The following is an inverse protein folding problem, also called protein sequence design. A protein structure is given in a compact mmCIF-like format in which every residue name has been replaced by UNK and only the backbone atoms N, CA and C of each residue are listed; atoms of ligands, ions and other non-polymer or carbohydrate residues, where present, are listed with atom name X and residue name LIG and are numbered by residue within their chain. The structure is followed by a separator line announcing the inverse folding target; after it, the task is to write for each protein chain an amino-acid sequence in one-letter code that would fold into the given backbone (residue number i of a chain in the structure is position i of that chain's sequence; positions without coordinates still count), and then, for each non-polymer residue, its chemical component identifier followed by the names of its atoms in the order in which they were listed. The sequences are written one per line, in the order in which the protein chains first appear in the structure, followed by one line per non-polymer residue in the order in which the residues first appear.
data_IF_680361977353
#
_entry.id   IF_680361977353
#
_cell.length_a   1.000
_cell.length_b   1.000
_cell.length_c   1.000
_cell.angle_alpha   90.00
_cell.angle_beta   90.00
_cell.angle_gamma   90.00
#
_symmetry.space_group_name_H-M   'P 1'
#
loop_
_entity.id
_entity.type
_entity.pdbx_description
1 polymer ?
#
# COMPACT_ATOMS: atom_id res chain seq x y z
N UNK A 1 -1.98 -0.69 8.05
CA UNK A 1 -1.65 0.73 8.09
C UNK A 1 -1.78 1.81 9.10
N UNK A 2 -2.74 2.80 9.59
CA UNK A 2 -2.19 3.73 10.76
C UNK A 2 -3.55 3.37 11.84
N UNK A 3 -4.14 2.48 11.25
CA UNK A 3 -5.96 3.07 12.05
C UNK A 3 -5.33 1.85 13.54
N UNK A 4 -5.98 2.81 14.21
CA UNK A 4 -5.43 2.04 15.96
C UNK A 4 -5.83 0.54 15.87
N UNK A 5 -6.72 -0.14 15.64
CA UNK A 5 -7.04 -1.25 15.39
C UNK A 5 -6.02 -2.37 15.05
N UNK A 6 -5.73 -1.70 13.92
CA UNK A 6 -4.25 -2.55 13.79
C UNK A 6 -3.58 -3.40 14.56
N UNK A 7 -3.04 -2.46 15.47
CA UNK A 7 -2.28 -3.09 16.74
C UNK A 7 -2.77 -4.33 17.07
N UNK A 8 -4.26 -4.41 17.74
CA UNK A 8 -5.02 -5.49 18.69
C UNK A 8 -4.99 -6.68 17.32
N UNK A 9 -5.26 -6.38 15.97
CA UNK A 9 -5.55 -6.87 15.24
C UNK A 9 -4.04 -8.19 14.80
N UNK A 10 -3.23 -7.25 14.81
CA UNK A 10 -1.67 -7.42 15.06
C UNK A 10 -1.47 -8.67 15.57
N UNK A 11 -1.76 -8.34 16.75
CA UNK A 11 -1.58 -9.04 18.32
C UNK A 11 -2.14 -10.56 17.92
N UNK A 12 -3.20 -10.41 17.89
CA UNK A 12 -4.10 -11.35 17.59
C UNK A 12 -3.67 -12.28 16.43
N UNK A 13 -3.73 -11.89 15.69
CA UNK A 13 -3.37 -12.68 13.88
C UNK A 13 -1.49 -13.14 14.62
N UNK A 14 -1.21 -12.49 14.97
CA UNK A 14 0.37 -13.07 14.75
C UNK A 14 0.55 -14.29 16.47
N UNK A 15 -0.29 -14.03 17.43
CA UNK A 15 -0.55 -15.20 18.61
C UNK A 15 -1.16 -16.21 17.54
N UNK A 16 -1.87 -16.33 17.11
CA UNK A 16 -2.29 -17.31 16.11
C UNK A 16 -1.49 -18.26 15.26
N UNK A 17 -0.60 -17.28 14.57
CA UNK A 17 0.04 -17.52 13.60
C UNK A 17 1.23 -18.40 14.44
N UNK A 18 1.83 -17.79 15.30
CA UNK A 18 3.26 -18.97 16.40
C UNK A 18 2.45 -19.85 16.90
N UNK A 19 1.26 -19.72 17.89
CA UNK A 19 0.69 -21.20 18.02
C UNK A 19 0.35 -22.37 17.04
N UNK A 20 0.26 -22.34 15.67
CA UNK A 20 0.13 -23.05 15.16
C UNK A 20 1.63 -23.35 14.34
N UNK A 21 2.71 -22.76 14.89
CA UNK A 21 4.51 -22.95 14.48
C UNK A 21 4.86 -22.28 13.67
N UNK A 22 4.13 -21.06 12.88
CA UNK A 22 4.59 -19.81 11.57
C UNK A 22 5.63 -18.98 12.46
N UNK A 23 6.75 -18.60 11.54
CA UNK A 23 7.28 -17.17 11.89
C UNK A 23 6.77 -16.38 11.07
N UNK A 24 6.21 -15.05 12.18
CA UNK A 24 5.90 -13.55 11.40
C UNK A 24 7.26 -12.61 11.40
N UNK A 25 7.19 -12.27 10.31
CA UNK A 25 8.22 -11.17 10.20
C UNK A 25 7.09 -9.56 10.43
N UNK A 26 7.07 -9.03 11.33
CA UNK A 26 6.56 -7.74 11.55
C UNK A 26 7.10 -6.81 10.09
N UNK A 27 6.79 -5.65 9.60
CA UNK A 27 7.35 -5.25 8.47
C UNK A 27 7.02 -3.56 8.91
N UNK A 28 6.54 -2.98 9.79
CA UNK A 28 5.86 -1.88 10.47
C UNK A 28 4.94 -1.29 9.91
N UNK A 29 4.45 -0.10 9.77
CA UNK A 29 3.19 0.57 8.85
C UNK A 29 4.05 0.73 7.55
N UNK A 30 3.53 0.13 6.31
CA UNK A 30 3.84 0.11 5.19
C UNK A 30 2.79 0.37 3.95
N UNK A 31 2.35 0.83 2.91
CA UNK A 31 1.92 0.60 2.11
C UNK A 31 1.37 -0.99 1.71
N UNK A 32 0.53 -1.58 1.51
CA UNK A 32 0.20 -2.72 0.26
C UNK A 32 1.03 -2.79 -0.36
N UNK A 33 1.26 -2.33 -1.29
CA UNK A 33 2.17 -2.99 -2.17
C UNK A 33 3.64 -3.45 -1.99
N UNK A 34 4.27 -2.67 -0.67
CA UNK A 34 5.69 -3.09 -0.16
C UNK A 34 5.49 -4.24 0.26
N UNK A 35 4.08 -5.19 1.22
CA UNK A 35 3.88 -6.20 1.69
C UNK A 35 4.13 -7.08 0.63
N UNK A 36 3.69 -6.79 -0.77
CA UNK A 36 3.59 -7.22 -1.72
C UNK A 36 4.83 -7.63 -1.94
N UNK A 37 5.79 -6.79 -2.09
CA UNK A 37 7.20 -6.83 -2.52
C UNK A 37 8.51 -7.50 -1.51
N UNK A 38 7.94 -7.11 0.10
CA UNK A 38 8.76 -8.06 1.26
C UNK A 38 7.87 -9.66 1.28
N UNK A 39 7.20 -9.65 0.60
CA UNK A 39 6.67 -11.38 0.77
C UNK A 39 7.50 -12.25 -0.26
N UNK A 40 7.67 -11.53 -1.66
CA UNK A 40 9.18 -12.31 -2.27
C UNK A 40 10.19 -11.77 -2.28
N UNK A 41 10.47 -10.94 -1.76
CA UNK A 41 12.35 -10.31 -1.19
C UNK A 41 12.72 -11.24 0.17
N UNK A 42 11.26 -11.58 1.04
CA UNK A 42 11.75 -12.35 1.98
C UNK A 42 11.82 -14.11 1.35
N UNK A 43 11.45 -14.26 0.25
CA UNK A 43 10.84 -15.73 -0.02
C UNK A 43 9.50 -16.06 1.16
N UNK A 44 8.55 -15.42 1.51
CA UNK A 44 7.58 -15.91 2.51
C UNK A 44 6.46 -16.62 2.08
N UNK A 45 6.44 -17.36 2.72
CA UNK A 45 5.18 -18.05 2.19
C UNK A 45 3.68 -17.38 1.81
N UNK A 46 3.00 -16.18 2.46
CA UNK A 46 2.06 -15.62 2.74
C UNK A 46 2.18 -14.00 3.23
N UNK A 47 2.61 -12.89 2.57
CA UNK A 47 2.05 -11.48 2.96
C UNK A 47 0.76 -11.33 3.38
N UNK A 48 0.79 -10.71 4.69
CA UNK A 48 -0.93 -10.22 5.40
C UNK A 48 -0.68 -8.94 5.87
N UNK A 49 -1.41 -8.31 4.90
CA UNK A 49 -1.40 -6.32 5.23
C UNK A 49 -3.25 -6.68 6.01
N UNK A 50 -2.38 -5.20 7.23
CA UNK A 50 -4.03 -5.22 8.14
C UNK A 50 -4.24 -3.91 7.74
N UNK A 51 -5.83 -3.89 7.01
CA UNK A 51 -6.03 -2.84 6.54
C UNK A 51 -7.49 -3.02 6.17
N UNK A 52 -8.23 -1.70 5.90
CA UNK A 52 -9.41 -1.29 4.98
C UNK A 52 -9.24 -0.39 4.26
N UNK A 53 -7.88 -0.51 3.46
CA UNK A 53 -7.84 0.78 2.23
C UNK A 53 -8.63 2.14 2.48
N UNK A 54 -9.28 2.45 1.40
CA UNK A 54 -9.65 4.06 1.63
C UNK A 54 -10.73 3.80 3.02
N UNK A 55 -11.52 2.67 3.41
CA UNK A 55 -12.70 3.11 4.13
C UNK A 55 -12.02 3.56 5.81
N UNK A 56 -13.16 4.39 6.46
CA UNK A 56 -13.23 5.04 7.32
C UNK A 56 -12.24 4.08 8.76
N UNK A 57 -11.81 5.18 9.74
CA UNK A 57 -11.06 3.92 10.64
C UNK A 57 -11.64 3.27 11.42
N UNK A 58 -13.10 3.52 11.33
CA UNK A 58 -13.64 2.27 12.00
C UNK A 58 -13.50 1.11 11.68
N UNK A 59 -13.14 0.39 10.51
CA UNK A 59 -13.56 -0.40 9.22
C UNK A 59 -11.75 -0.86 9.51
N UNK A 60 -11.42 -2.26 9.59
CA UNK A 60 -10.13 -2.71 9.32
C UNK A 60 -10.49 -4.28 8.79
N UNK A 61 -9.53 -4.72 7.91
CA UNK A 61 -9.48 -6.52 7.31
C UNK A 61 -7.99 -6.65 7.14
N UNK A 62 -7.94 -7.91 6.38
CA UNK A 62 -7.03 -8.33 6.07
C UNK A 62 -6.82 -8.90 4.46
N UNK A 63 -5.89 -8.42 4.08
CA UNK A 63 -5.61 -8.94 2.67
C UNK A 63 -4.11 -9.70 2.64
N UNK A 64 -4.40 -10.62 2.00
CA UNK A 64 -3.45 -11.93 1.66
C UNK A 64 -2.76 -11.83 0.64
N UNK A 65 -1.63 -11.92 0.77
CA UNK A 65 -0.84 -12.02 -0.70
C UNK A 65 -0.11 -13.66 -0.46
N UNK A 66 -0.29 -14.58 -1.64
CA UNK A 66 0.84 -15.51 -2.31
C UNK A 66 2.10 -14.87 -2.09
N UNK A 67 2.87 -16.27 -2.27
CA UNK A 67 4.45 -16.53 -2.01
C UNK A 67 5.00 -15.52 -3.24
N UNK A 68 4.14 -15.26 -4.37
CA UNK A 68 4.69 -14.18 -5.17
C UNK A 68 4.02 -12.56 -5.78
N UNK A 69 3.50 -12.39 -4.21
CA UNK A 69 2.81 -10.93 -4.03
C UNK A 69 1.47 -10.76 -4.78
N UNK A 70 1.32 -12.00 -5.24
CA UNK A 70 -0.14 -11.96 -5.93
C UNK A 70 -1.50 -11.74 -4.90
N UNK A 71 -2.46 -11.27 -5.09
CA UNK A 71 -3.60 -11.16 -3.88
C UNK A 71 -4.27 -13.10 -3.78
N UNK A 72 -4.14 -13.56 -2.69
CA UNK A 72 -4.27 -15.17 -2.85
C UNK A 72 -5.52 -15.35 -2.77
N UNK A 73 -6.59 -14.90 -2.60
CA UNK A 73 -8.30 -15.30 -2.59
C UNK A 73 -8.93 -14.27 -2.62
N UNK A 74 -9.99 -14.35 -3.00
CA UNK A 74 -11.30 -13.93 -2.98
C UNK A 74 -11.66 -13.72 -1.65
N UNK A 75 -12.42 -12.68 -0.95
CA UNK A 75 -13.12 -12.47 0.51
C UNK A 75 -14.16 -13.79 0.76
N UNK A 76 -14.86 -14.90 0.03
CA UNK A 76 -15.66 -15.47 0.27
C UNK A 76 -15.03 -16.66 0.28
N UNK A 77 -13.44 -17.17 -1.05
CA UNK A 77 -12.74 -18.53 -0.84
C UNK A 77 -11.85 -18.29 0.63
N UNK A 78 -11.46 -17.14 1.05
CA UNK A 78 -10.96 -17.34 2.32
C UNK A 78 -11.22 -17.21 3.69
N UNK A 79 -12.91 -16.84 3.29
CA UNK A 79 -13.88 -17.00 4.53
C UNK A 79 -14.31 -18.18 5.13
N UNK A 80 -14.43 -19.28 3.69
CA UNK A 80 -14.37 -20.62 3.65
C UNK A 80 -13.13 -21.88 4.12
N UNK A 81 -12.04 -21.45 3.71
CA UNK A 81 -10.90 -21.99 4.22
C UNK A 81 -10.99 -21.40 5.59
N UNK A 82 -10.72 -20.17 6.02
CA UNK A 82 -11.09 -20.11 7.56
C UNK A 82 -11.81 -20.58 8.07
N UNK A 83 -13.14 -20.91 8.02
CA UNK A 83 -14.28 -21.82 8.25
C UNK A 83 -14.00 -23.16 8.83
N UNK A 84 -13.84 -23.74 7.49
CA UNK A 84 -13.04 -25.02 7.32
C UNK A 84 -11.74 -25.03 8.55
N UNK A 85 -10.94 -24.19 8.65
CA UNK A 85 -9.69 -24.43 9.11
C UNK A 85 -10.18 -24.32 10.89
N UNK A 86 -10.52 -23.63 11.18
CA UNK A 86 -11.49 -23.11 12.78
C UNK A 86 -12.23 -24.32 13.18
N UNK A 87 -12.68 -24.78 12.12
CA UNK A 87 -13.73 -26.26 12.82
C UNK A 87 -13.01 -27.62 12.33
N UNK A 88 -11.90 -27.63 11.90
CA UNK A 88 -10.95 -28.87 12.14
C UNK A 88 -10.05 -28.63 13.10
N UNK A 89 -9.68 -27.68 13.82
CA UNK A 89 -8.62 -27.12 14.53
C UNK A 89 -8.78 -27.59 16.04
N UNK A 90 -9.85 -28.05 16.54
CA UNK A 90 -9.75 -29.11 17.63
C UNK A 90 -9.14 -30.37 17.48
N UNK A 91 -9.11 -30.96 16.59
CA UNK A 91 -8.33 -32.25 16.42
C UNK A 91 -7.04 -32.88 16.03
N UNK A 92 -6.28 -31.56 16.33
CA UNK A 92 -4.48 -32.22 16.74
C UNK A 92 -3.80 -31.95 17.60
N UNK A 93 -3.58 -32.97 18.40
CA UNK A 93 -2.88 -33.56 19.60
C UNK A 93 -1.52 -32.88 19.51
N UNK A 94 -1.02 -32.19 18.19
CA UNK A 94 0.36 -32.01 18.46
C UNK A 94 0.53 -30.89 18.80
N UNK A 95 1.35 -30.11 19.62
CA UNK A 95 1.88 -28.59 20.01
C UNK A 95 3.25 -28.65 18.96
N UNK A 96 2.80 -27.97 17.82
CA UNK A 96 4.65 -27.45 17.39
C UNK A 96 5.32 -27.20 17.99
N UNK A 97 6.43 -26.90 17.78
CA UNK A 97 7.14 -25.83 18.40
C UNK A 97 6.48 -24.69 18.03
N UNK A 98 6.14 -23.48 18.93
CA UNK A 98 5.68 -22.14 19.17
C UNK A 98 6.55 -21.03 18.02
N UNK A 99 6.06 -20.95 16.77
CA UNK A 99 6.84 -19.67 16.06
C UNK A 99 7.66 -19.05 16.51
N UNK A 100 8.46 -17.98 16.09
CA UNK A 100 8.81 -16.28 16.57
C UNK A 100 7.77 -15.70 15.34
N UNK A 101 8.00 -13.75 16.23
CA UNK A 101 7.48 -13.02 15.68
C UNK A 101 8.92 -12.74 15.79
N UNK A 102 9.38 -12.04 14.66
CA UNK A 102 10.60 -11.17 14.80
C UNK A 102 10.18 -9.55 13.61
N UNK A 103 11.13 -8.59 13.84
CA UNK A 103 10.83 -7.46 12.78
C UNK A 103 11.93 -7.19 12.17
N UNK A 104 11.33 -6.57 10.62
CA UNK A 104 12.87 -5.73 10.05
C UNK A 104 12.05 -4.50 9.39
N UNK A 105 12.80 -3.78 8.80
CA UNK A 105 12.82 -2.84 8.52
C UNK A 105 13.11 -2.74 6.66
N UNK A 106 12.40 -2.56 5.72
CA UNK A 106 12.27 -2.85 4.40
C UNK A 106 12.11 -1.51 3.56
N UNK A 107 11.91 -0.61 4.56
CA UNK A 107 11.34 0.92 3.54
C UNK A 107 12.61 1.24 2.65
N UNK A 108 13.74 0.80 2.94
CA UNK A 108 14.77 1.55 2.12
C UNK A 108 15.33 0.46 0.89
N UNK A 109 14.81 -0.74 1.26
CA UNK A 109 14.75 -1.65 0.15
C UNK A 109 14.02 -1.51 -0.83
N UNK A 110 12.24 -1.31 -0.35
CA UNK A 110 11.21 -1.25 -1.14
C UNK A 110 11.40 0.18 -1.95
N UNK A 111 11.71 1.49 -1.27
CA UNK A 111 11.79 2.72 -1.68
C UNK A 111 12.95 2.34 -3.19
N UNK A 112 14.20 1.74 -2.52
CA UNK A 112 15.16 1.57 -4.04
C UNK A 112 14.76 0.63 -4.99
N UNK A 113 13.63 -0.19 -4.82
CA UNK A 113 13.04 -1.01 -5.44
C UNK A 113 12.29 -0.45 -6.28
N UNK A 114 11.55 0.65 -6.02
CA UNK A 114 10.65 1.32 -6.90
C UNK A 114 11.22 2.50 -7.96
N UNK A 115 12.48 3.35 -6.99
CA UNK A 115 13.12 4.19 -7.79
C UNK A 115 14.09 4.12 -8.91
N UNK A 116 14.73 2.17 -8.75
CA UNK A 116 15.73 2.03 -9.38
C UNK A 116 15.71 2.58 -10.87
N UNK A 117 14.73 2.24 -11.47
CA UNK A 117 13.86 2.55 -13.24
C UNK A 117 13.32 3.32 -13.32
N UNK A 118 13.30 4.49 -12.36
CA UNK A 118 12.10 5.74 -12.52
C UNK A 118 13.05 6.88 -12.86
N UNK A 119 12.63 7.64 -13.77
CA UNK A 119 12.85 8.85 -14.33
C UNK A 119 12.98 9.90 -13.31
N UNK A 120 13.89 10.61 -13.54
CA UNK A 120 14.03 11.81 -12.52
C UNK A 120 13.37 12.99 -12.92
N UNK A 121 12.73 13.56 -11.96
CA UNK A 121 11.66 14.44 -11.82
C UNK A 121 12.59 15.91 -11.16
N UNK A 122 13.88 16.00 -11.77
CA UNK A 122 14.45 17.09 -10.95
C UNK A 122 14.09 18.52 -11.21
N UNK A 123 13.65 19.46 -10.60
CA UNK A 123 12.77 20.40 -10.62
C UNK A 123 11.27 20.28 -11.17
N UNK A 124 10.85 19.69 -10.60
CA UNK A 124 9.31 19.31 -10.11
C UNK A 124 8.89 19.29 -8.69
N UNK A 125 7.92 20.14 -8.30
CA UNK A 125 7.39 20.40 -7.18
C UNK A 125 6.27 19.80 -7.24
N UNK A 126 6.19 18.92 -6.06
CA UNK A 126 4.94 17.78 -5.69
C UNK A 126 4.53 18.15 -4.52
N UNK A 127 3.40 17.96 -4.75
CA UNK A 127 2.36 17.74 -3.41
C UNK A 127 1.79 16.16 -3.36
N UNK A 128 2.32 16.01 -2.28
CA UNK A 128 2.12 14.31 -2.04
C UNK A 128 0.46 14.29 -0.69
N UNK A 129 -0.25 13.79 -0.54
CA UNK A 129 -1.21 14.05 0.20
C UNK A 129 -1.15 11.92 0.62
N UNK A 130 -0.71 11.91 1.51
CA UNK A 130 -0.32 10.22 2.32
C UNK A 130 -1.94 9.60 2.79
N UNK A 131 -2.72 10.28 2.90
CA UNK A 131 -4.32 10.04 3.68
C UNK A 131 -4.72 9.92 4.78
N UNK A 132 -3.27 10.40 5.61
CA UNK A 132 -2.41 9.81 7.32
C UNK A 132 -2.46 8.02 7.09
N UNK A 133 -1.94 7.62 5.99
CA UNK A 133 -1.94 6.17 5.73
C UNK A 133 -0.96 5.69 5.72
N UNK A 134 -0.88 4.61 5.61
CA UNK A 134 0.63 3.59 5.20
C UNK A 134 1.67 4.54 4.34
N UNK A 135 1.26 5.29 3.28
CA UNK A 135 2.52 6.02 3.06
C UNK A 135 3.78 6.84 3.65
N UNK A 136 2.72 7.41 4.95
CA UNK A 136 2.96 9.11 5.31
C UNK A 136 5.01 8.92 5.86
N UNK A 137 5.19 7.96 5.73
CA UNK A 137 6.88 7.49 5.90
C UNK A 137 7.98 7.97 5.30
N UNK A 138 7.37 7.02 4.15
CA UNK A 138 8.22 6.97 2.53
C UNK A 138 7.40 7.79 1.42
N UNK A 139 6.24 8.22 1.12
CA UNK A 139 6.01 8.95 0.06
C UNK A 139 7.18 9.98 0.03
N UNK A 140 7.32 10.84 0.92
CA UNK A 140 8.05 12.01 0.74
C UNK A 140 9.71 11.53 0.37
N UNK A 141 10.29 10.48 1.03
CA UNK A 141 11.66 9.96 0.54
C UNK A 141 11.49 9.51 -1.18
N UNK A 142 10.73 8.92 -1.63
CA UNK A 142 10.56 8.00 -2.43
C UNK A 142 10.67 9.51 -3.83
N UNK A 143 9.55 10.88 -3.55
CA UNK A 143 9.62 11.61 -4.52
C UNK A 143 10.73 12.64 -4.55
N UNK A 144 11.85 12.93 -3.25
CA UNK A 144 13.15 13.46 -2.96
C UNK A 144 13.90 12.37 -3.76
N UNK A 145 14.16 10.81 -3.94
CA UNK A 145 15.31 10.19 -4.42
C UNK A 145 15.11 10.20 -5.99
N UNK A 146 13.68 10.79 -6.65
CA UNK A 146 13.54 11.26 -7.47
C UNK A 146 13.98 12.64 -8.16
N UNK A 147 14.30 12.95 -7.22
CA UNK A 147 14.96 14.21 -7.56
C UNK A 147 13.41 15.98 -7.06
N UNK A 148 12.40 15.44 -7.01
CA UNK A 148 11.42 16.93 -6.54
C UNK A 148 11.66 17.23 -5.47
N UNK A 149 11.31 18.83 -5.68
CA UNK A 149 10.88 19.01 -4.09
C UNK A 149 9.47 19.25 -3.82
N UNK A 150 9.15 18.27 -2.59
CA UNK A 150 7.74 18.16 -1.99
C UNK A 150 7.15 18.64 -1.05
N UNK A 151 6.19 18.43 -1.08
CA UNK A 151 5.28 19.26 0.05
C UNK A 151 4.04 17.99 0.21
N UNK A 152 4.20 17.76 1.83
CA UNK A 152 3.45 16.98 2.12
C UNK A 152 2.51 17.39 3.33
N UNK A 153 1.16 16.59 2.89
CA UNK A 153 0.02 17.05 3.46
C UNK A 153 -0.71 15.36 3.84
N UNK A 154 -1.48 15.79 4.89
CA UNK A 154 -2.19 14.47 5.96
C UNK A 154 -0.84 13.34 5.78
N UNK A 155 -0.03 13.83 6.69
CA UNK A 155 0.94 12.58 7.37
C UNK A 155 1.33 12.58 8.28
N UNK A 156 0.43 12.93 9.46
CA UNK A 156 0.80 13.05 10.95
C UNK A 156 -0.06 11.94 11.51
N UNK A 157 -0.56 10.84 10.82
CA UNK A 157 -1.43 9.41 11.82
C UNK A 157 -1.94 9.77 12.84
N UNK A 158 -2.91 9.75 13.41
CA UNK A 158 -2.97 9.67 14.95
C UNK A 158 -3.70 7.94 15.06
N UNK A 159 -4.20 7.79 14.47
CA UNK A 159 -5.01 6.05 14.81
C UNK A 159 -6.49 6.52 14.23
N UNK A 160 -6.72 7.24 14.24
CA UNK A 160 -8.37 8.13 14.14
C UNK A 160 -8.71 8.79 12.89
N UNK A 161 -7.34 9.25 12.12
CA UNK A 161 -7.73 10.26 10.88
C UNK A 161 -7.24 10.02 9.82
N UNK A 162 -6.88 8.37 9.41
CA UNK A 162 -6.69 8.08 8.09
C UNK A 162 -8.02 8.17 7.58
N UNK A 163 -7.83 8.56 5.92
CA UNK A 163 -8.90 8.54 4.67
C UNK A 163 -9.66 10.20 5.58
N UNK A 164 -9.38 10.61 6.49
CA UNK A 164 -10.77 11.47 7.33
C UNK A 164 -10.68 12.90 6.12
N UNK A 165 -11.51 13.07 5.49
CA UNK A 165 -11.80 14.38 4.41
C UNK A 165 -10.46 14.20 3.35
N UNK A 166 -9.11 13.62 3.43
CA UNK A 166 -8.26 13.46 2.69
C UNK A 166 -8.10 12.55 1.71
N UNK A 167 -6.70 12.41 1.34
CA UNK A 167 -6.44 10.97 -0.33
C UNK A 167 -7.44 11.01 -1.07
N UNK A 168 -7.18 10.16 -1.64
CA UNK A 168 -7.59 9.72 -3.54
C UNK A 168 -9.16 9.43 -3.46
N UNK A 169 -9.98 9.59 -2.50
CA UNK A 169 -11.30 9.94 -2.49
C UNK A 169 -11.89 11.41 -1.71
N UNK A 170 -10.63 12.43 -1.92
CA UNK A 170 -10.92 13.35 -1.32
C UNK A 170 -10.12 14.13 -1.76
N UNK A 171 -9.32 14.37 -3.08
CA UNK A 171 -8.82 14.94 -3.96
C UNK A 171 -8.35 16.93 -3.64
N UNK A 172 -9.80 17.36 -3.67
CA UNK A 172 -10.18 18.76 -3.48
C UNK A 172 -8.55 18.90 -2.71
N UNK A 173 -8.38 18.79 -1.44
CA UNK A 173 -7.23 19.53 -0.56
C UNK A 173 -6.13 19.53 -1.27
N UNK A 174 -5.63 18.02 -2.15
CA UNK A 174 -4.37 18.19 -2.59
C UNK A 174 -4.58 19.36 -3.71
N UNK A 175 -5.37 18.99 -4.46
CA UNK A 175 -5.27 20.19 -5.81
C UNK A 175 -5.58 21.73 -5.06
N UNK A 176 -5.84 21.98 -3.87
CA UNK A 176 -6.02 23.54 -3.65
C UNK A 176 -4.74 23.65 -3.04
N UNK A 177 -3.68 22.50 -2.19
CA UNK A 177 -2.21 22.45 -1.82
C UNK A 177 -1.69 22.79 -3.28
N UNK A 178 -2.12 22.71 -4.28
CA UNK A 178 -1.14 22.73 -5.71
C UNK A 178 -0.98 24.10 -5.85
N UNK A 179 -2.44 24.41 -6.09
CA UNK A 179 -2.55 25.86 -6.24
C UNK A 179 -1.41 26.82 -5.39
N UNK A 180 -1.91 26.73 -4.07
CA UNK A 180 -1.68 27.34 -2.77
C UNK A 180 0.11 27.61 -2.43
N UNK A 181 0.91 26.19 -3.05
CA UNK A 181 2.15 26.02 -3.12
C UNK A 181 2.90 26.67 -4.98
N UNK A 182 2.03 26.96 -5.52
CA UNK A 182 2.90 26.99 -6.92
C UNK A 182 3.42 25.79 -7.27
N UNK A 183 3.13 24.30 -6.99
CA UNK A 183 3.02 23.02 -7.72
C UNK A 183 2.90 23.10 -8.84
N UNK A 184 3.48 21.64 -9.63
CA UNK A 184 3.16 21.40 -10.39
C UNK A 184 2.27 20.12 -10.75
N UNK A 185 2.24 19.43 -9.84
CA UNK A 185 1.74 18.58 -9.87
C UNK A 185 1.20 17.90 -7.69
N UNK A 186 0.40 17.28 -7.88
CA UNK A 186 -0.30 16.91 -6.69
C UNK A 186 -0.88 14.74 -6.72
N UNK A 187 0.13 14.49 -6.08
CA UNK A 187 -0.72 13.15 -5.69
C UNK A 187 -1.47 12.53 -4.17
N UNK A 188 -2.38 11.89 -4.69
CA UNK A 188 -3.49 11.78 -3.72
C UNK A 188 -3.64 10.12 -3.35
N UNK A 189 -2.56 9.96 -2.68
CA UNK A 189 -2.77 8.24 -1.90
C UNK A 189 -4.17 8.06 -1.31
N UNK A 190 -4.82 6.14 -1.02
CA UNK A 190 -5.63 6.03 0.04
C UNK A 190 -4.91 5.87 0.84
N UNK A 191 -5.58 5.05 1.85
CA UNK A 191 -4.90 4.71 3.46
C UNK A 191 -4.09 3.63 3.47
N UNK A 192 -4.01 2.65 2.52
CA UNK A 192 -2.82 1.64 2.16
C UNK A 192 -1.87 1.51 0.89
N UNK A 193 -2.56 3.08 0.09
CA UNK A 193 -1.49 3.86 -1.00
C UNK A 193 -1.41 2.44 -2.40
N UNK A 194 -2.19 1.67 -2.02
CA UNK A 194 -2.82 0.60 -3.54
C UNK A 194 -3.65 1.78 -4.48
N UNK A 195 -4.09 2.76 -4.45
CA UNK A 195 -5.09 3.69 -5.59
C UNK A 195 -3.68 5.08 -4.91
N UNK A 196 -3.88 5.63 -6.44
CA UNK A 196 -3.63 7.25 -6.76
C UNK A 196 -4.28 8.06 -7.39
N UNK A 197 -4.77 8.98 -6.96
CA UNK A 197 -4.80 10.21 -7.85
C UNK A 197 -4.39 10.82 -8.03
N UNK A 198 -3.79 12.07 -9.50
CA UNK A 198 -3.24 12.69 -9.49
C UNK A 198 -3.95 14.07 -9.98
N UNK A 199 -3.65 15.02 -9.52
CA UNK A 199 -4.09 16.35 -10.04
C UNK A 199 -3.36 17.60 -10.19
N UNK A 200 -3.48 18.52 -11.40
CA UNK A 200 -3.23 20.06 -11.33
C UNK A 200 -3.77 21.43 -10.75
N UNK A 201 -3.42 22.02 -11.05
CA UNK A 201 -4.03 23.03 -10.43
C UNK A 201 -5.53 23.06 -11.29
N UNK A 202 -6.07 22.21 -12.10
CA UNK A 202 -7.26 22.79 -12.79
C UNK A 202 -8.07 21.33 -13.39
N UNK A 203 -6.97 19.81 -12.80
CA UNK A 203 -7.95 18.91 -13.43
C UNK A 203 -7.32 18.03 -12.47
N UNK A 204 -8.52 16.64 -12.35
CA UNK A 204 -8.05 15.50 -11.56
C UNK A 204 -7.89 14.35 -12.57
N UNK A 205 -6.91 13.50 -12.17
CA UNK A 205 -6.11 13.01 -13.21
C UNK A 205 -6.61 11.58 -12.49
N UNK A 206 -8.13 10.99 -12.59
CA UNK A 206 -8.22 9.55 -12.31
C UNK A 206 -7.43 8.16 -12.94
N UNK A 207 -7.53 7.06 -12.13
CA UNK A 207 -7.43 6.05 -12.60
C UNK A 207 -7.15 6.06 -13.96
N UNK A 208 -8.47 5.93 -14.60
CA UNK A 208 -8.61 6.07 -16.44
C UNK A 208 -8.24 6.84 -17.32
N UNK A 209 -7.23 8.20 -16.45
CA UNK A 209 -6.81 8.76 -17.05
C UNK A 209 -5.33 8.47 -16.73
N UNK A 210 -5.00 8.16 -15.87
CA UNK A 210 -3.83 7.79 -15.01
C UNK A 210 -3.15 6.17 -16.53
N UNK A 211 -3.98 5.40 -16.29
CA UNK A 211 -4.00 4.31 -17.03
C UNK A 211 -4.01 4.68 -19.05
N UNK A 212 -4.36 5.53 -19.13
CA UNK A 212 -4.45 6.20 -20.77
C UNK A 212 -3.07 6.87 -20.73
N UNK A 213 -2.80 7.65 -19.82
CA UNK A 213 -1.36 8.39 -20.08
C UNK A 213 0.05 7.05 -20.24
N UNK A 214 -0.46 6.12 -18.93
CA UNK A 214 0.41 5.06 -18.86
C UNK A 214 0.59 4.16 -20.43
N UNK A 215 -0.51 3.82 -20.82
CA UNK A 215 -0.96 3.33 -22.29
C UNK A 215 0.36 3.97 -23.59
N UNK A 216 -0.39 5.01 -23.95
CA UNK A 216 0.38 6.04 -24.86
C UNK A 216 2.02 5.85 -24.69
N UNK A 217 2.09 6.52 -22.93
CA UNK A 217 3.85 6.05 -23.22
C UNK A 217 4.69 4.46 -23.83
N UNK A 218 3.89 3.58 -22.59
CA UNK A 218 4.27 2.14 -22.89
C UNK A 218 4.26 1.73 -24.77
N UNK A 219 3.25 2.52 -25.57
CA UNK A 219 2.90 2.04 -27.01
C UNK A 219 4.73 2.91 -27.56
N UNK A 220 4.44 4.36 -27.27
CA UNK A 220 5.74 4.70 -27.78
C UNK A 220 6.88 4.15 -27.30
N UNK A 221 7.01 4.11 -26.33
CA UNK A 221 8.67 3.48 -26.01
C UNK A 221 8.67 2.05 -26.34
N UNK A 222 7.96 0.85 -26.34
CA UNK A 222 8.06 -0.02 -26.80
C UNK A 222 7.56 -0.96 -28.16
N UNK A 223 7.19 0.34 -29.14
CA UNK A 223 6.21 0.04 -30.26
C UNK A 223 5.02 -0.71 -30.23
N UNK A 224 4.35 -0.80 -29.42
CA UNK A 224 3.92 -2.16 -29.45
C UNK A 224 2.67 -1.67 -31.08
N UNK A 225 2.47 -2.93 -31.13
CA UNK A 225 1.34 -3.18 -32.87
C UNK A 225 0.51 -2.45 -32.45
N UNK A 226 -0.42 -1.33 -33.54
CA UNK A 226 -1.11 -0.52 -33.46
C UNK A 226 -2.57 -1.11 -32.95
N UNK A 227 -3.01 -0.90 -31.72
CA UNK A 227 -4.52 -1.73 -30.99
C UNK A 227 -4.38 -2.23 -29.53
N UNK A 228 -3.02 -2.40 -29.49
CA UNK A 228 -2.81 -2.87 -28.41
C UNK A 228 -3.07 -2.27 -26.85
N UNK A 229 -4.23 -2.09 -25.99
CA UNK A 229 -4.59 -1.25 -25.29
C UNK A 229 -4.11 -2.51 -23.72
N UNK A 230 -3.23 -2.37 -23.30
CA UNK A 230 -2.74 -3.38 -22.07
C UNK A 230 -3.28 -2.36 -20.91
N UNK A 231 -4.45 -3.46 -20.48
CA UNK A 231 -5.22 -3.03 -19.23
C UNK A 231 -4.91 -4.62 -18.25
N UNK A 232 -3.48 -4.47 -17.63
CA UNK A 232 -3.39 -4.91 -16.63
C UNK A 232 -3.65 -5.52 -15.42
#
# INVERSE_FOLDING_TARGET
DTRASSKTIFRSLTKGLTEAGAEACFIGIVPTPCVAFATKELNSDIGIMITASHNPPEFNGLKFMDKYGAKLFSKKELEILIRKSVLTAHNKNKHPKRGKVYSLNLDSKYINFITKNAEKIAGTKVVVDCANGSSYRIAERIFKLLGAEVIKINAKPNGLNINKNCGALFPEQVMSSVKYHNADIGFAFDGDADRVVAVTTNKIIDGDLILCLYSIFLKEEWNLDKNTGVIA
#
